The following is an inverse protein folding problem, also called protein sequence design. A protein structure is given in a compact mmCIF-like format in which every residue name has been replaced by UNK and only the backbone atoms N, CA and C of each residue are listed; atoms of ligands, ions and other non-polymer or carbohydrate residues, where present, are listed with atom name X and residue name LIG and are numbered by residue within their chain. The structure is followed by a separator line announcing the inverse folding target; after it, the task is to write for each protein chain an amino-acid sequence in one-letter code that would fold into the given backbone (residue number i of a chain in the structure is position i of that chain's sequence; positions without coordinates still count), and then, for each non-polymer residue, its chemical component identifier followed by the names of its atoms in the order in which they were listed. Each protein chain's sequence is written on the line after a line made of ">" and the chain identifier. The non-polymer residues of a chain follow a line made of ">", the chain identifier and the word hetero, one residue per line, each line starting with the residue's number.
data_IF_388830006641
#
_entry.id   IF_388830006641
#
_cell.length_a   1.000
_cell.length_b   1.000
_cell.length_c   1.000
_cell.angle_alpha   90.00
_cell.angle_beta   90.00
_cell.angle_gamma   90.00
#
_symmetry.space_group_name_H-M   'P 1'
#
loop_
_entity.id
_entity.type
_entity.pdbx_description
1 polymer ?
#
# COMPACT_ATOMS: atom_id res chain seq x y z
N UNK A 1 7.17 -9.52 32.25
CA UNK A 1 7.89 -9.93 31.80
C UNK A 1 7.18 -9.69 29.96
N UNK A 2 8.00 -8.89 28.94
CA UNK A 2 7.06 -8.41 28.13
C UNK A 2 7.94 -9.29 26.74
N UNK A 3 6.87 -9.15 25.54
CA UNK A 3 7.40 -10.30 24.16
C UNK A 3 7.48 -8.43 23.03
N UNK A 4 8.27 -8.53 22.40
CA UNK A 4 8.42 -7.63 21.32
C UNK A 4 8.50 -8.46 20.12
N UNK A 5 7.37 -8.47 18.77
CA UNK A 5 7.41 -9.30 17.99
C UNK A 5 7.17 -8.27 16.80
N UNK A 6 7.44 -8.86 15.23
CA UNK A 6 7.16 -7.94 14.10
C UNK A 6 6.58 -8.84 12.86
N UNK A 7 7.15 -9.91 12.43
CA UNK A 7 6.57 -11.34 11.74
C UNK A 7 6.58 -12.47 11.91
N UNK A 8 7.14 -12.83 13.53
CA UNK A 8 7.16 -14.34 13.80
C UNK A 8 5.56 -14.59 14.38
N UNK A 9 4.91 -15.92 13.82
CA UNK A 9 3.82 -16.25 14.81
C UNK A 9 4.00 -16.77 15.64
N UNK A 10 3.26 -16.57 16.84
CA UNK A 10 3.32 -16.77 17.97
C UNK A 10 2.21 -17.69 18.01
N UNK A 11 0.91 -18.40 17.30
CA UNK A 11 0.05 -18.98 17.59
C UNK A 11 0.56 -20.46 18.35
N UNK A 12 1.79 -20.86 17.87
CA UNK A 12 2.25 -22.63 18.36
C UNK A 12 3.46 -22.37 19.92
N UNK A 13 3.12 -20.56 19.77
CA UNK A 13 4.25 -20.21 21.44
C UNK A 13 3.20 -20.54 22.41
N UNK A 14 3.98 -21.32 23.00
CA UNK A 14 3.23 -21.82 24.88
C UNK A 14 4.02 -20.08 25.46
N UNK A 15 2.76 -19.42 25.91
CA UNK A 15 2.57 -18.32 26.58
C UNK A 15 3.05 -18.31 28.26
N UNK A 16 4.43 -17.45 28.51
CA UNK A 16 4.66 -18.21 29.99
C UNK A 16 3.30 -17.55 31.02
N UNK A 17 3.48 -17.69 32.13
CA UNK A 17 2.93 -17.52 33.02
C UNK A 17 3.00 -16.01 33.78
N UNK A 18 4.48 -15.77 33.14
CA UNK A 18 5.12 -14.41 33.63
C UNK A 18 4.91 -13.26 32.94
N UNK A 19 4.53 -13.78 31.36
CA UNK A 19 4.23 -12.63 30.46
C UNK A 19 2.66 -11.34 30.61
N UNK A 20 3.51 -10.88 30.51
CA UNK A 20 2.32 -9.31 30.84
C UNK A 20 1.81 -8.91 29.87
N UNK A 21 2.38 -8.38 28.76
CA UNK A 21 2.31 -7.45 27.54
C UNK A 21 2.88 -8.03 26.08
N UNK A 22 2.33 -8.12 25.17
CA UNK A 22 3.12 -8.44 23.73
C UNK A 22 2.93 -6.96 22.95
N UNK A 23 4.25 -6.78 22.31
CA UNK A 23 4.10 -5.64 21.63
C UNK A 23 4.36 -6.02 19.89
N UNK A 24 3.40 -5.49 19.27
CA UNK A 24 4.13 -5.78 17.97
C UNK A 24 4.25 -4.44 17.24
N UNK A 25 6.01 -4.59 16.25
CA UNK A 25 6.23 -3.62 15.98
C UNK A 25 5.63 -3.63 14.45
N UNK A 26 4.22 -3.06 14.19
CA UNK A 26 3.24 -3.10 12.94
C UNK A 26 1.87 -2.56 13.08
N UNK A 27 1.44 -2.61 12.41
CA UNK A 27 -0.52 -2.60 12.47
C UNK A 27 -0.90 -3.92 12.33
N UNK A 28 -0.97 -4.80 11.68
CA UNK A 28 -1.77 -6.05 11.67
C UNK A 28 -1.13 -6.94 12.99
N UNK A 29 -1.94 -7.71 13.68
CA UNK A 29 -1.76 -8.69 14.27
C UNK A 29 -2.31 -10.01 14.30
N UNK A 30 -2.02 -10.39 13.10
CA UNK A 30 -3.08 -11.92 12.76
C UNK A 30 -1.61 -12.62 13.17
N UNK A 31 -0.60 -12.28 13.55
CA UNK A 31 0.43 -13.44 13.87
C UNK A 31 0.80 -13.73 15.30
N UNK A 32 -0.40 -13.15 16.69
CA UNK A 32 -0.41 -12.67 17.59
C UNK A 32 -1.64 -13.72 18.04
N UNK A 33 -1.76 -14.79 19.12
CA UNK A 33 -3.52 -15.76 19.25
C UNK A 33 -3.87 -14.64 20.02
N UNK A 34 -4.80 -13.77 19.99
CA UNK A 34 -5.21 -12.21 20.73
C UNK A 34 -6.25 -13.20 21.97
N UNK A 35 -7.01 -13.73 21.52
CA UNK A 35 -7.65 -14.73 22.30
C UNK A 35 -6.68 -15.61 23.55
N UNK A 36 -5.79 -16.26 23.18
CA UNK A 36 -5.32 -16.90 24.03
C UNK A 36 -4.18 -15.82 25.46
N UNK A 37 -4.22 -14.83 24.71
CA UNK A 37 -3.92 -13.77 25.19
C UNK A 37 -4.65 -12.58 26.34
N UNK A 38 -6.06 -12.80 25.59
CA UNK A 38 -7.04 -12.37 26.37
C UNK A 38 -7.25 -12.98 27.84
N UNK A 39 -7.36 -14.42 27.23
CA UNK A 39 -7.76 -15.65 28.49
C UNK A 39 -6.80 -15.41 29.89
N UNK A 40 -5.36 -15.06 29.29
CA UNK A 40 -4.00 -15.04 30.42
C UNK A 40 -3.94 -13.72 30.47
N UNK A 41 -4.89 -12.69 30.60
CA UNK A 41 -4.71 -10.92 30.47
C UNK A 41 -3.53 -10.78 30.30
N UNK A 42 -2.60 -11.01 29.29
CA UNK A 42 -1.68 -10.71 28.52
C UNK A 42 -2.75 -9.25 27.46
N UNK A 43 -1.46 -8.20 27.87
CA UNK A 43 -1.98 -6.98 27.03
C UNK A 43 -1.51 -6.71 25.65
N UNK A 44 -2.10 -7.20 24.67
CA UNK A 44 -1.26 -6.74 23.08
C UNK A 44 -1.38 -5.34 22.50
N UNK A 45 -0.20 -4.70 22.34
CA UNK A 45 -0.22 -3.27 21.49
C UNK A 45 0.39 -3.80 20.24
N UNK A 46 -0.30 -2.84 19.54
CA UNK A 46 0.35 -2.61 18.02
C UNK A 46 0.96 -1.01 17.75
N UNK A 47 1.38 -1.03 16.76
CA UNK A 47 1.76 0.32 16.27
C UNK A 47 1.56 0.71 14.72
N UNK A 48 0.05 0.98 14.38
CA UNK A 48 -0.66 1.28 13.49
C UNK A 48 -0.04 2.74 12.97
N UNK A 49 -0.08 2.85 11.62
CA UNK A 49 0.52 3.63 10.69
C UNK A 49 2.09 4.38 10.87
N UNK A 50 3.26 2.93 12.09
CA UNK A 50 4.80 3.55 11.27
C UNK A 50 4.99 3.63 10.29
N UNK A 51 4.97 2.50 9.54
CA UNK A 51 4.98 1.89 8.13
C UNK A 51 4.02 2.78 7.54
N UNK A 52 3.23 3.76 7.37
CA UNK A 52 2.29 4.11 6.13
C UNK A 52 3.48 5.12 5.34
N UNK A 53 4.28 5.62 5.67
CA UNK A 53 5.10 6.79 4.64
C UNK A 53 5.48 5.59 3.78
N UNK A 54 6.46 4.28 4.51
CA UNK A 54 7.38 3.78 3.79
C UNK A 54 6.31 2.77 2.34
N UNK A 55 5.03 2.67 2.66
CA UNK A 55 3.96 1.87 1.98
C UNK A 55 3.65 2.91 0.90
N UNK A 56 3.21 3.87 1.45
CA UNK A 56 2.72 5.06 0.28
C UNK A 56 3.97 5.40 -1.02
N UNK A 57 5.30 5.42 -0.53
CA UNK A 57 6.09 5.47 -1.10
C UNK A 57 5.99 4.40 -2.39
N UNK A 58 6.23 3.15 -1.78
CA UNK A 58 6.25 1.34 -2.73
C UNK A 58 5.36 1.80 -3.72
N UNK A 59 3.87 2.05 -3.00
CA UNK A 59 3.02 2.69 -4.30
C UNK A 59 2.88 3.25 -5.23
N UNK A 60 3.55 4.51 -4.81
CA UNK A 60 3.81 5.50 -5.82
C UNK A 60 4.88 5.07 -7.11
N UNK A 61 6.10 4.53 -6.59
CA UNK A 61 7.47 3.73 -7.06
C UNK A 61 6.68 2.74 -7.69
N UNK A 62 5.96 1.56 -7.48
CA UNK A 62 5.08 0.65 -8.45
C UNK A 62 4.37 1.74 -9.07
N UNK A 63 3.22 2.52 -9.11
CA UNK A 63 2.69 2.96 -10.06
C UNK A 63 3.73 3.69 -11.32
N UNK A 64 4.54 4.41 -11.00
CA UNK A 64 5.23 4.48 -12.18
C UNK A 64 6.08 3.77 -13.14
N UNK A 65 6.54 2.91 -12.15
CA UNK A 65 7.30 1.62 -12.52
C UNK A 65 6.43 0.57 -13.90
N UNK A 66 5.06 1.14 -13.58
CA UNK A 66 4.00 0.32 -14.12
C UNK A 66 3.54 1.12 -15.51
N UNK A 67 3.31 2.23 -15.17
CA UNK A 67 3.41 3.31 -16.33
C UNK A 67 3.96 3.55 -17.77
N UNK A 68 5.53 3.91 -17.03
CA UNK A 68 6.83 4.36 -17.70
C UNK A 68 7.32 2.99 -18.11
N UNK A 69 7.04 2.05 -17.87
CA UNK A 69 8.38 0.90 -18.12
C UNK A 69 9.32 0.96 -18.42
N UNK A 70 9.48 1.44 -17.25
CA UNK A 70 11.09 1.49 -16.85
C UNK A 70 11.78 0.34 -16.81
N UNK A 71 11.12 -0.88 -16.17
CA UNK A 71 12.58 -2.07 -16.35
C UNK A 71 12.63 -2.26 -17.95
N UNK A 72 11.74 -2.60 -18.25
CA UNK A 72 12.26 -2.81 -19.86
C UNK A 72 13.58 -2.34 -20.02
N UNK A 73 13.27 -0.92 -20.07
CA UNK A 73 14.02 0.20 -20.98
C UNK A 73 14.98 -0.28 -20.13
N UNK A 74 15.17 -0.72 -18.81
CA UNK A 74 16.73 -0.90 -17.63
C UNK A 74 17.45 -1.93 -18.73
N UNK A 75 16.25 -3.14 -18.54
CA UNK A 75 17.02 -4.30 -19.45
C UNK A 75 17.42 -4.26 -20.84
N UNK A 76 17.03 -3.32 -21.68
CA UNK A 76 17.26 -3.53 -22.70
C UNK A 76 18.92 -2.43 -22.94
N UNK A 77 19.07 -1.49 -21.95
CA UNK A 77 20.57 -1.27 -21.93
C UNK A 77 21.24 -2.59 -21.17
N UNK A 78 21.19 -2.96 -20.54
CA UNK A 78 21.96 -4.21 -20.36
C UNK A 78 22.11 -4.98 -20.90
N UNK A 79 21.39 -5.60 -21.88
CA UNK A 79 21.42 -6.41 -23.04
C UNK A 79 22.43 -6.02 -24.09
N UNK A 80 22.34 -4.61 -24.65
CA UNK A 80 22.53 -4.08 -25.41
C UNK A 80 24.20 -3.18 -24.87
N UNK A 81 24.34 -3.50 -23.39
CA UNK A 81 25.69 -2.36 -22.95
C UNK A 81 27.25 -2.38 -23.98
N UNK A 82 27.47 -3.21 -24.86
CA UNK A 82 28.33 -3.65 -25.46
C UNK A 82 28.40 -3.15 -26.87
N UNK A 83 27.23 -2.69 -27.55
CA UNK A 83 27.20 -2.25 -28.66
C UNK A 83 27.30 -0.84 -28.71
N UNK A 84 28.59 -1.01 -29.50
CA UNK A 84 29.16 0.59 -29.92
C UNK A 84 28.44 1.83 -30.52
N UNK A 85 27.31 1.37 -31.19
CA UNK A 85 26.09 2.39 -31.51
C UNK A 85 25.34 2.72 -30.70
N UNK A 86 25.07 2.15 -29.22
CA UNK A 86 24.23 1.79 -28.14
C UNK A 86 23.47 3.34 -28.15
N UNK A 87 24.05 4.58 -27.69
CA UNK A 87 23.64 6.20 -27.71
C UNK A 87 22.84 6.43 -29.10
N UNK A 88 23.26 5.75 -30.35
CA UNK A 88 22.01 6.28 -31.23
C UNK A 88 21.02 5.44 -31.43
N UNK A 89 21.28 3.68 -30.85
CA UNK A 89 20.46 2.78 -31.05
C UNK A 89 18.95 3.14 -29.88
N UNK A 90 19.62 3.34 -28.60
CA UNK A 90 18.92 3.73 -27.65
C UNK A 90 17.56 5.11 -28.18
N UNK A 91 18.14 6.14 -28.75
CA UNK A 91 16.71 7.17 -29.44
C UNK A 91 16.05 6.65 -30.38
N UNK A 92 16.22 5.59 -30.66
CA UNK A 92 15.25 4.66 -31.01
C UNK A 92 14.62 4.00 -30.34
N UNK A 93 15.22 3.05 -29.65
CA UNK A 93 14.26 2.41 -28.68
C UNK A 93 13.69 2.66 -27.25
N UNK A 94 14.20 4.24 -27.20
CA UNK A 94 13.44 4.82 -26.36
C UNK A 94 11.67 4.54 -26.02
N UNK A 95 11.14 4.85 -27.57
CA UNK A 95 9.81 4.96 -27.81
C UNK A 95 9.02 4.17 -27.83
N UNK A 96 9.48 2.78 -27.45
CA UNK A 96 9.11 1.33 -26.88
C UNK A 96 8.64 0.97 -25.61
N UNK A 97 9.42 1.95 -24.88
CA UNK A 97 9.73 2.54 -23.26
C UNK A 97 8.73 3.63 -22.66
N UNK A 98 8.41 4.46 -23.46
CA UNK A 98 7.97 5.56 -23.51
C UNK A 98 6.58 5.68 -22.26
N UNK A 99 5.86 4.69 -22.43
CA UNK A 99 4.60 4.19 -21.51
C UNK A 99 3.61 5.50 -21.50
N UNK A 100 2.85 5.62 -20.64
CA UNK A 100 2.12 6.67 -20.21
C UNK A 100 2.13 7.38 -18.90
N UNK A 101 1.78 8.89 -19.11
CA UNK A 101 1.62 9.33 -17.68
C UNK A 101 0.91 9.46 -17.01
N UNK A 102 0.75 9.36 -15.56
CA UNK A 102 -0.13 9.31 -14.56
C UNK A 102 -1.20 10.13 -14.77
N UNK A 103 -0.48 11.71 -14.92
CA UNK A 103 -1.42 12.60 -14.97
C UNK A 103 -2.42 12.63 -15.81
N UNK A 104 -3.93 12.99 -15.26
CA UNK A 104 -4.88 12.79 -16.03
C UNK A 104 -6.00 11.68 -15.47
N UNK A 105 -5.15 10.58 -15.10
CA UNK A 105 -5.28 9.27 -14.99
C UNK A 105 -6.00 9.39 -13.54
N UNK A 106 -7.45 8.37 -13.58
CA UNK A 106 -8.05 7.75 -12.43
C UNK A 106 -6.83 6.73 -11.37
N UNK A 107 -6.99 7.42 -9.91
CA UNK A 107 -7.16 6.28 -8.94
C UNK A 107 -7.88 5.96 -7.94
N UNK A 108 -8.41 4.61 -8.42
CA UNK A 108 -9.17 4.29 -6.88
C UNK A 108 -8.92 3.55 -5.60
N UNK A 109 -8.35 4.13 -4.52
CA UNK A 109 -8.08 3.81 -3.27
C UNK A 109 -9.49 3.27 -2.67
N UNK A 110 -9.32 2.10 -2.04
CA UNK A 110 -10.11 1.21 -1.21
C UNK A 110 -9.70 0.89 0.08
N UNK A 111 -10.05 1.49 1.09
CA UNK A 111 -9.45 2.15 2.16
C UNK A 111 -8.63 3.01 2.72
N UNK A 112 -9.10 4.09 3.38
CA UNK A 112 -9.16 5.10 3.58
C UNK A 112 -8.05 5.51 4.70
N UNK A 113 -7.43 4.54 5.21
CA UNK A 113 -6.92 4.10 6.66
C UNK A 113 -5.11 4.91 6.60
N UNK A 114 -4.34 5.09 7.77
CA UNK A 114 -3.31 5.42 7.49
C UNK A 114 -2.41 5.31 6.23
N UNK A 115 -2.31 4.70 5.30
CA UNK A 115 -1.83 4.45 4.43
C UNK A 115 -2.60 5.43 3.02
N UNK A 116 -4.12 4.89 2.92
CA UNK A 116 -4.78 4.98 1.93
C UNK A 116 -4.99 7.11 1.87
N UNK A 117 -4.73 7.52 2.85
CA UNK A 117 -5.41 9.00 3.06
C UNK A 117 -3.95 9.64 2.33
N UNK A 118 -2.51 8.90 3.24
CA UNK A 118 -1.25 9.52 2.09
C UNK A 118 -0.87 9.25 0.95
N UNK A 119 -1.36 8.13 0.62
CA UNK A 119 -1.58 7.44 -1.35
C UNK A 119 -2.21 8.21 -2.03
N UNK A 120 -3.80 8.94 -1.34
CA UNK A 120 -4.55 9.86 -2.05
C UNK A 120 -4.26 10.89 -2.13
N UNK A 121 -3.70 11.95 -0.86
CA UNK A 121 -2.97 13.11 -1.24
C UNK A 121 -2.11 13.23 -1.98
N UNK A 122 -0.84 12.04 -2.36
CA UNK A 122 0.26 12.27 -3.50
C UNK A 122 -0.54 12.10 -4.72
N UNK A 123 -1.11 11.26 -4.44
CA UNK A 123 -1.76 10.98 -6.19
C UNK A 123 -2.36 12.42 -6.64
N UNK A 124 -2.82 12.73 -5.62
CA UNK A 124 -3.53 14.27 -6.11
C UNK A 124 -2.92 15.24 -6.65
N UNK A 125 -0.84 15.22 -6.15
CA UNK A 125 -0.01 16.16 -6.30
C UNK A 125 0.73 15.91 -7.86
N UNK A 126 0.25 14.61 -8.33
CA UNK A 126 0.53 13.85 -9.29
C UNK A 126 -0.31 14.31 -10.60
N UNK A 127 -1.13 14.85 -10.29
CA UNK A 127 -2.15 15.55 -11.22
C UNK A 127 -3.41 14.37 -11.51
N UNK A 128 -3.21 13.35 -11.00
CA UNK A 128 -4.25 12.11 -10.80
C UNK A 128 -5.86 12.99 -10.56
N UNK A 129 -6.85 12.52 -10.95
CA UNK A 129 -7.89 12.17 -10.18
C UNK A 129 -7.91 11.20 -9.43
N UNK A 130 -8.49 11.30 -8.16
CA UNK A 130 -8.30 10.28 -7.29
C UNK A 130 -10.42 9.94 -6.55
N UNK A 131 -10.31 8.74 -6.67
CA UNK A 131 -11.48 7.88 -6.18
C UNK A 131 -11.02 7.47 -4.83
N UNK A 132 -12.06 7.60 -3.69
CA UNK A 132 -12.23 6.90 -2.11
C UNK A 132 -12.91 6.19 -1.86
N UNK A 133 -12.74 5.00 -1.68
CA UNK A 133 -13.97 4.00 -0.56
C UNK A 133 -13.67 3.23 0.11
N UNK A 134 -14.29 3.79 1.44
CA UNK A 134 -14.08 3.04 2.66
C UNK A 134 -15.39 3.48 3.49
N UNK A 135 -16.21 2.62 4.02
CA UNK A 135 -17.20 2.06 4.77
C UNK A 135 -17.24 2.57 6.10
N UNK A 136 -15.87 2.69 6.30
CA UNK A 136 -14.89 2.93 8.12
C UNK A 136 -14.32 3.90 8.63
N UNK A 137 -14.48 5.01 7.13
CA UNK A 137 -12.97 6.30 7.46
C UNK A 137 -13.64 6.75 8.82
N UNK A 138 -12.25 6.94 9.57
CA UNK A 138 -12.70 7.64 10.81
C UNK A 138 -12.40 8.85 10.66
N UNK A 139 -12.94 9.66 11.49
CA UNK A 139 -13.12 11.61 11.75
C UNK A 139 -11.53 12.27 11.21
N UNK A 140 -10.67 11.32 12.05
CA UNK A 140 -9.58 11.85 11.99
C UNK A 140 -8.66 11.90 10.96
N UNK A 141 -9.18 10.03 10.10
CA UNK A 141 -8.50 10.33 8.56
C UNK A 141 -9.11 10.95 7.60
N UNK A 142 -10.39 11.74 7.47
CA UNK A 142 -10.99 11.91 6.94
C UNK A 142 -10.57 13.85 6.65
N UNK A 143 -10.28 14.58 8.42
CA UNK A 143 -9.48 15.67 7.74
C UNK A 143 -8.31 15.49 7.35
N UNK A 144 -7.67 14.35 7.89
CA UNK A 144 -6.47 14.70 6.74
C UNK A 144 -6.27 14.07 5.03
N UNK A 145 -7.35 14.01 4.89
CA UNK A 145 -7.04 13.92 3.23
C UNK A 145 -8.23 14.61 2.78
N UNK A 146 -7.06 14.97 1.50
CA UNK A 146 -7.76 16.39 0.32
C UNK A 146 -9.16 16.50 0.07
N UNK A 147 -9.51 17.38 0.46
CA UNK A 147 -10.81 18.11 -0.27
C UNK A 147 -10.88 17.68 -1.94
N UNK A 148 -10.15 17.05 -2.51
CA UNK A 148 -10.80 17.32 -4.05
C UNK A 148 -10.52 15.80 -4.02
N UNK A 149 -10.13 14.76 -2.63
CA UNK A 149 -10.48 12.88 -3.30
C UNK A 149 -12.10 13.05 -2.96
N UNK A 150 -12.92 12.50 -4.10
CA UNK A 150 -14.01 12.58 -4.16
C UNK A 150 -14.40 10.75 -3.58
N UNK A 151 -15.16 11.08 -2.58
CA UNK A 151 -15.45 9.57 -2.14
C UNK A 151 -16.63 8.78 -2.70
N UNK A 152 -16.60 7.88 -2.57
CA UNK A 152 -17.89 7.00 -3.86
C UNK A 152 -18.11 5.81 -2.24
N UNK A 153 -19.47 5.69 -2.62
CA UNK A 153 -20.50 4.90 -1.66
C UNK A 153 -20.18 3.47 -2.22
N UNK A 154 -20.32 3.48 -3.49
CA UNK A 154 -20.23 1.48 -4.04
C UNK A 154 -18.77 1.58 -4.73
N UNK A 155 -17.99 0.37 -4.15
CA UNK A 155 -16.98 -0.24 -4.55
C UNK A 155 -16.92 -1.01 -6.30
N UNK A 156 -17.88 -0.92 -6.96
CA UNK A 156 -17.80 -0.54 -7.95
C UNK A 156 -17.58 0.34 -9.47
N UNK A 157 -18.32 1.61 -8.35
CA UNK A 157 -17.66 2.90 -9.36
C UNK A 157 -16.38 3.14 -9.46
N UNK A 158 -15.17 2.72 -8.83
CA UNK A 158 -13.88 2.31 -8.64
C UNK A 158 -13.57 1.32 -9.34
N UNK A 159 -13.90 0.66 -9.38
CA UNK A 159 -13.82 -1.03 -10.66
C UNK A 159 -14.06 -0.39 -11.88
N UNK A 160 -15.24 0.26 -12.13
CA UNK A 160 -15.38 0.85 -13.19
C UNK A 160 -14.76 2.07 -14.26
N UNK A 161 -14.16 2.42 -12.62
CA UNK A 161 -14.17 4.46 -13.61
C UNK A 161 -12.27 4.41 -13.56
N UNK A 162 -11.41 3.68 -12.91
CA UNK A 162 -10.39 3.82 -12.34
C UNK A 162 -9.51 3.11 -13.35
N UNK A 163 -8.41 3.79 -13.83
CA UNK A 163 -6.88 3.33 -14.31
C UNK A 163 -6.38 2.67 -13.51
N UNK A 164 -5.86 2.56 -12.23
CA UNK A 164 -5.52 2.24 -11.14
C UNK A 164 -6.35 2.10 -9.80
N UNK A 165 -5.81 0.78 -9.22
CA UNK A 165 -6.31 0.81 -8.38
C UNK A 165 -5.44 -0.24 -7.17
N UNK A 166 -5.50 0.98 -5.83
CA UNK A 166 -4.71 0.60 -5.01
C UNK A 166 -5.62 0.08 -3.66
N UNK A 167 -5.42 -1.63 -2.59
CA UNK A 167 -6.17 -1.60 -1.78
C UNK A 167 -5.43 -1.68 -0.68
N UNK A 168 -5.80 -1.00 0.55
CA UNK A 168 -5.53 -0.85 1.95
C UNK A 168 -6.35 -0.93 2.91
N UNK A 169 -6.91 -1.97 2.57
CA UNK A 169 -7.92 -3.08 3.81
C UNK A 169 -7.00 -4.11 4.45
N UNK A 170 -7.46 -4.53 5.56
CA UNK A 170 -7.08 -5.99 6.72
C UNK A 170 -7.51 -6.98 5.35
N UNK A 171 -7.21 -8.25 5.34
CA UNK A 171 -7.70 -8.96 4.56
C UNK A 171 -8.92 -10.06 5.84
N UNK A 172 -10.40 -9.75 5.76
CA UNK A 172 -11.23 -10.07 6.36
C UNK A 172 -11.79 -11.13 5.22
N UNK A 173 -12.65 -11.76 5.93
CA UNK A 173 -13.67 -12.51 4.97
C UNK A 173 -14.43 -11.69 4.27
N UNK A 174 -15.08 -10.23 4.56
CA UNK A 174 -15.81 -9.46 4.09
C UNK A 174 -14.46 -9.17 2.68
N UNK A 175 -13.41 -9.00 2.90
CA UNK A 175 -12.22 -8.12 1.44
C UNK A 175 -12.02 -9.07 1.15
N UNK A 176 -11.67 -10.52 1.13
CA UNK A 176 -11.03 -11.34 0.45
C UNK A 176 -11.99 -11.52 -1.13
N UNK A 177 -11.29 -11.24 -2.12
CA UNK A 177 -11.49 -11.99 -3.36
C UNK A 177 -12.12 -10.33 -4.16
N UNK A 178 -12.07 -9.28 -3.27
CA UNK A 178 -12.27 -8.05 -3.81
C UNK A 178 -11.18 -7.25 -4.96
#
# INVERSE_FOLDING_TARGET
>A
EGILVRSASMHEMELPDGLLAVARAGAGVNNIPLEKCAEKGIVVFNTPGANANGVKELVIAGMLLASRDVVSGINWVEENQEDENIAKDAEKAKKKFAGTEVMGKRLGIIGLGAIGVKVANVARHLGMEVLGYDPYVSVDAAWKLSRDVRHVLDVNEIYEQCDYITIHVPALDSTKGM
#
